data_IF_245207213387
#
_entry.id   IF_245207213387
#
_cell.length_a   1.000
_cell.length_b   1.000
_cell.length_c   1.000
_cell.angle_alpha   90.00
_cell.angle_beta   90.00
_cell.angle_gamma   90.00
#
_symmetry.space_group_name_H-M   'P 1'
#
loop_
_entity.id
_entity.type
_entity.pdbx_description
1 polymer ?
#
# COMPACT_ATOMS: atom_id res chain seq x y z
N UNK A 1 9.23 -0.91 4.95
CA UNK A 1 10.62 -1.07 4.25
C UNK A 1 9.52 -2.11 3.14
N UNK A 2 10.03 -1.71 2.08
CA UNK A 2 9.13 -2.86 0.85
C UNK A 2 10.03 -2.95 0.12
N UNK A 3 9.96 -4.44 -0.75
CA UNK A 3 10.96 -5.04 -1.57
C UNK A 3 10.06 -5.01 -2.72
N UNK A 4 10.21 -4.04 -3.67
CA UNK A 4 10.23 -3.81 -4.85
C UNK A 4 10.13 -4.72 -5.85
N UNK A 5 10.99 -6.03 -5.86
CA UNK A 5 11.69 -6.83 -6.93
C UNK A 5 10.33 -8.26 -6.46
N UNK A 6 10.13 -8.21 -5.28
CA UNK A 6 9.29 -9.51 -4.30
C UNK A 6 8.11 -9.07 -4.10
N UNK A 7 7.31 -8.00 -4.02
CA UNK A 7 6.09 -7.67 -3.17
C UNK A 7 6.36 -8.08 -1.69
N UNK A 8 7.18 -8.06 -1.23
CA UNK A 8 6.99 -7.98 0.47
C UNK A 8 7.45 -6.88 1.13
N UNK A 9 6.56 -6.58 1.94
CA UNK A 9 6.82 -5.15 2.91
C UNK A 9 6.66 -5.50 4.57
N UNK A 10 7.10 -4.30 4.84
CA UNK A 10 7.20 -4.02 6.95
C UNK A 10 6.72 -2.55 7.02
N UNK A 11 5.37 -2.70 7.27
CA UNK A 11 5.03 -1.46 8.07
C UNK A 11 5.52 -1.04 9.51
N UNK A 12 5.80 -0.58 9.90
CA UNK A 12 6.05 -0.24 11.34
C UNK A 12 5.73 1.01 11.81
N UNK A 13 5.10 1.43 13.01
CA UNK A 13 4.48 1.97 13.39
C UNK A 13 4.83 2.30 15.12
N UNK A 14 5.50 3.41 15.43
CA UNK A 14 5.09 3.90 16.93
C UNK A 14 4.72 5.61 17.28
N UNK A 15 3.29 4.88 17.35
CA UNK A 15 2.18 5.77 18.19
C UNK A 15 1.61 5.90 19.28
N UNK A 16 2.59 6.12 20.21
CA UNK A 16 2.32 6.12 21.75
C UNK A 16 0.99 6.92 22.00
N UNK A 17 0.71 5.65 23.06
CA UNK A 17 1.64 4.28 23.62
C UNK A 17 1.26 3.16 22.97
N UNK A 18 0.91 3.40 21.37
CA UNK A 18 1.47 1.27 20.39
C UNK A 18 2.39 2.07 19.67
N UNK A 19 2.87 0.19 19.86
CA UNK A 19 4.46 0.58 18.78
C UNK A 19 3.84 -0.86 18.41
N UNK A 20 3.81 -0.70 16.66
CA UNK A 20 3.92 -2.50 16.33
C UNK A 20 4.37 -2.67 14.71
N UNK A 21 4.14 -3.98 14.03
CA UNK A 21 3.97 -4.04 13.13
C UNK A 21 3.35 -5.09 11.62
N UNK A 22 2.92 -4.44 11.04
CA UNK A 22 2.50 -5.52 10.22
C UNK A 22 3.29 -6.19 8.56
N UNK A 23 3.80 -7.13 8.28
CA UNK A 23 4.30 -7.86 7.08
C UNK A 23 3.45 -8.71 6.47
N UNK A 24 3.98 -8.56 5.40
CA UNK A 24 4.08 -9.74 4.31
C UNK A 24 5.44 -9.82 3.82
N UNK A 25 5.43 -11.38 3.58
CA UNK A 25 6.85 -12.01 2.90
C UNK A 25 6.49 -12.07 1.65
N UNK A 26 5.67 -12.05 0.70
CA UNK A 26 5.48 -12.40 -0.40
C UNK A 26 4.69 -13.73 -0.82
N UNK A 27 4.30 -14.63 0.55
CA UNK A 27 3.34 -15.38 0.93
C UNK A 27 2.74 -15.54 2.15
N UNK A 28 2.58 -15.41 2.80
CA UNK A 28 2.39 -15.30 4.06
C UNK A 28 2.32 -13.96 5.26
N UNK A 29 1.19 -13.29 5.69
CA UNK A 29 1.49 -11.86 6.31
C UNK A 29 1.24 -12.20 8.02
N UNK A 30 1.75 -11.56 8.84
CA UNK A 30 2.03 -11.64 10.14
C UNK A 30 1.21 -10.08 10.58
N UNK A 31 1.39 -10.02 12.03
CA UNK A 31 1.57 -8.28 12.45
C UNK A 31 1.85 -8.89 14.05
N UNK A 32 2.60 -8.23 14.16
CA UNK A 32 3.05 -7.44 15.81
C UNK A 32 2.56 -6.97 16.73
N UNK A 33 1.70 -6.98 17.50
CA UNK A 33 1.46 -6.05 18.45
C UNK A 33 1.89 -5.63 19.47
N UNK A 34 1.21 -4.04 20.44
CA UNK A 34 2.82 -3.82 20.94
C UNK A 34 2.73 -4.59 22.42
N UNK A 35 2.01 -5.58 22.33
CA UNK A 35 2.71 -6.67 23.77
C UNK A 35 3.92 -7.38 23.46
N UNK A 36 4.05 -7.17 22.05
CA UNK A 36 5.02 -8.27 21.56
C UNK A 36 4.78 -9.26 20.95
N UNK A 37 3.36 -9.89 20.95
CA UNK A 37 2.74 -11.05 20.67
C UNK A 37 2.99 -10.82 18.89
N UNK A 38 3.10 -11.86 18.35
CA UNK A 38 3.08 -12.21 16.72
C UNK A 38 2.41 -12.88 16.26
N UNK A 39 1.73 -12.90 15.24
CA UNK A 39 0.37 -13.58 14.99
C UNK A 39 0.75 -13.69 13.54
N UNK A 40 -0.01 -14.97 12.68
CA UNK A 40 -0.07 -15.44 11.39
C UNK A 40 -1.55 -14.64 11.54
N UNK A 41 -1.89 -13.67 10.39
CA UNK A 41 -2.80 -12.88 9.47
C UNK A 41 -2.95 -13.90 8.30
N UNK A 42 -3.60 -15.09 8.66
CA UNK A 42 -4.25 -15.48 7.19
C UNK A 42 -6.14 -15.76 7.41
N UNK A 43 -7.17 -15.13 7.85
CA UNK A 43 -8.34 -15.07 7.66
C UNK A 43 -9.08 -14.18 6.43
N UNK A 44 -9.87 -14.40 5.56
CA UNK A 44 -10.82 -13.60 5.40
C UNK A 44 -9.82 -13.31 4.16
N UNK A 45 -9.86 -11.89 3.71
CA UNK A 45 -9.30 -11.03 3.14
C UNK A 45 -7.71 -10.76 2.75
N UNK A 46 -7.26 -11.03 4.25
CA UNK A 46 -6.20 -10.77 4.69
C UNK A 46 -4.88 -10.73 3.33
N UNK A 47 -4.78 -12.27 2.87
CA UNK A 47 -3.22 -12.09 1.24
C UNK A 47 -3.73 -12.09 0.44
N UNK A 48 -5.26 -11.61 0.08
CA UNK A 48 -5.45 -11.08 -1.23
C UNK A 48 -5.36 -9.16 -1.10
N UNK A 49 -5.45 -8.57 0.13
CA UNK A 49 -5.31 -7.46 0.21
C UNK A 49 -3.98 -6.92 0.46
N UNK A 50 -2.72 -7.64 0.82
CA UNK A 50 -0.94 -7.26 1.02
C UNK A 50 -1.04 -7.60 -0.40
N UNK A 51 -1.28 -8.13 -0.99
CA UNK A 51 -0.95 -8.82 -2.60
C UNK A 51 -1.50 -7.41 -3.38
N UNK A 52 -2.85 -6.84 -2.96
CA UNK A 52 -2.82 -5.71 -3.76
C UNK A 52 -2.36 -4.78 -3.26
N UNK A 53 -1.74 -4.35 -1.89
CA UNK A 53 -0.67 -3.37 -1.34
C UNK A 53 0.79 -3.64 -1.92
N UNK A 54 1.09 -4.59 -2.12
CA UNK A 54 2.69 -4.61 -2.60
C UNK A 54 2.32 -4.83 -4.38
N UNK A 55 1.25 -4.54 -4.81
CA UNK A 55 0.61 -4.65 -6.29
C UNK A 55 0.97 -3.05 -6.76
N UNK A 56 0.49 -2.11 -5.73
CA UNK A 56 0.63 -0.87 -5.86
C UNK A 56 1.98 -0.25 -5.27
N UNK A 57 2.70 -0.82 -4.26
CA UNK A 57 3.97 -0.76 -3.87
C UNK A 57 5.19 -0.22 -5.05
N UNK A 58 4.71 -1.84 -5.56
CA UNK A 58 5.73 -1.89 -6.98
C UNK A 58 5.41 -1.13 -8.28
N UNK A 59 4.08 -0.20 -8.16
CA UNK A 59 3.46 0.63 -8.79
C UNK A 59 3.51 -0.15 -10.36
N UNK A 60 3.05 -1.44 -10.54
CA UNK A 60 3.06 -2.87 -11.42
C UNK A 60 2.24 -2.34 -12.78
N UNK A 61 1.42 -0.96 -12.48
CA UNK A 61 0.17 -0.81 -13.60
C UNK A 61 1.26 0.15 -15.00
N UNK A 62 2.54 0.23 -14.31
CA UNK A 62 2.88 0.85 -15.59
C UNK A 62 4.29 -0.49 -16.46
N UNK A 63 4.12 -1.53 -15.42
CA UNK A 63 4.48 -2.59 -16.52
C UNK A 63 4.21 -3.02 -17.70
N UNK A 64 5.05 -3.44 -18.50
CA UNK A 64 4.29 -3.58 -19.63
C UNK A 64 3.38 -5.25 -19.78
N UNK A 65 3.42 -6.18 -18.58
CA UNK A 65 2.84 -6.87 -18.72
C UNK A 65 1.54 -6.24 -17.56
N UNK A 66 1.56 -5.72 -17.04
CA UNK A 66 0.90 -4.79 -16.02
C UNK A 66 0.81 -5.80 -14.14
N UNK A 67 1.95 -6.15 -14.66
CA UNK A 67 2.31 -7.34 -13.23
C UNK A 67 1.09 -8.46 -13.16
N UNK A 68 0.93 -8.83 -13.98
CA UNK A 68 -0.37 -9.92 -14.41
C UNK A 68 -1.83 -9.35 -14.24
N UNK A 69 -1.57 -8.11 -13.39
CA UNK A 69 -3.20 -7.82 -13.76
C UNK A 69 -4.23 -7.56 -14.72
N UNK A 70 -5.24 -7.53 -14.57
CA UNK A 70 -6.54 -7.24 -15.15
C UNK A 70 -6.93 -5.95 -14.96
N UNK A 71 -6.82 -5.04 -16.04
CA UNK A 71 -6.79 -4.00 -16.15
C UNK A 71 -8.03 -3.30 -17.16
N UNK A 72 -8.91 -2.58 -16.51
CA UNK A 72 -10.04 -2.26 -17.44
C UNK A 72 -10.16 -1.14 -17.01
N UNK A 73 -10.34 0.19 -18.53
CA UNK A 73 -10.94 1.60 -18.40
C UNK A 73 -12.13 1.84 -17.60
N UNK A 74 -12.12 2.60 -16.80
CA UNK A 74 -13.44 3.30 -16.15
C UNK A 74 -13.97 4.72 -16.71
N UNK A 75 -13.24 5.11 -17.60
CA UNK A 75 -13.54 6.02 -18.36
C UNK A 75 -12.48 7.65 -17.27
N UNK A 76 -13.00 8.23 -17.68
CA UNK A 76 -12.86 9.82 -17.16
C UNK A 76 -13.86 9.98 -16.03
N UNK A 77 -12.58 10.83 -14.65
CA UNK A 77 -13.62 11.57 -13.49
C UNK A 77 -13.54 12.80 -13.49
N UNK A 78 -13.69 13.63 -12.83
CA UNK A 78 -13.57 14.99 -12.42
C UNK A 78 -13.94 15.18 -10.90
N UNK A 79 -12.86 15.91 -10.06
CA UNK A 79 -12.60 16.07 -8.64
C UNK A 79 -11.61 17.26 -8.43
N UNK A 80 -12.29 18.40 -7.97
CA UNK A 80 -11.69 19.66 -7.87
C UNK A 80 -11.12 20.54 -8.92
N UNK A 81 -12.21 20.00 -9.88
CA UNK A 81 -11.94 20.97 -11.57
C UNK A 81 -10.69 20.54 -12.30
N UNK A 82 -10.41 19.12 -12.03
CA UNK A 82 -9.15 18.74 -12.86
C UNK A 82 -9.48 16.92 -13.09
N UNK A 83 -8.81 16.91 -14.21
CA UNK A 83 -9.64 15.15 -15.12
C UNK A 83 -8.88 14.44 -14.34
N UNK A 84 -9.22 13.04 -14.61
CA UNK A 84 -8.23 12.32 -13.89
C UNK A 84 -8.76 10.80 -15.01
N UNK A 85 -7.88 10.32 -15.21
CA UNK A 85 -8.18 8.66 -16.11
C UNK A 85 -8.15 7.79 -15.29
N UNK A 86 -9.60 6.97 -15.06
CA UNK A 86 -9.88 5.87 -13.83
C UNK A 86 -9.30 4.67 -14.61
N UNK A 87 -8.82 3.64 -13.79
CA UNK A 87 -8.60 2.88 -14.08
C UNK A 87 -9.31 1.03 -12.74
N UNK A 88 -9.64 0.41 -13.17
CA UNK A 88 -10.09 -1.11 -12.15
C UNK A 88 -8.82 -1.22 -12.93
N UNK A 89 -8.38 -1.96 -11.50
CA UNK A 89 -7.17 -3.18 -11.72
C UNK A 89 -7.64 -4.05 -10.30
N UNK A 90 -7.36 -5.31 -11.36
CA UNK A 90 -7.29 -6.03 -10.14
C UNK A 90 -6.09 -6.70 -10.09
N UNK A 91 -5.26 -6.95 -9.51
CA UNK A 91 -4.15 -7.78 -9.27
C UNK A 91 -4.23 -8.87 -9.37
N UNK A 92 -3.64 -10.09 -9.80
CA UNK A 92 -3.32 -11.44 -9.56
C UNK A 92 -3.60 -12.32 -8.50
N UNK A 93 -5.28 -12.74 -8.15
CA UNK A 93 -4.79 -12.87 -6.72
C UNK A 93 -5.04 -11.88 -5.57
N UNK A 94 -5.57 -10.76 -6.32
CA UNK A 94 -5.42 -10.07 -5.19
C UNK A 94 -7.19 -9.34 -5.22
N UNK A 95 -7.01 -8.15 -4.34
CA UNK A 95 -8.61 -7.39 -4.64
C UNK A 95 -8.44 -6.02 -6.21
N UNK A 96 -9.64 -6.11 -5.94
CA UNK A 96 -9.89 -4.97 -7.19
C UNK A 96 -9.60 -3.47 -6.21
N UNK A 97 -9.05 -2.84 -7.02
CA UNK A 97 -9.08 -1.21 -6.73
C UNK A 97 -9.54 -0.69 -7.87
N UNK A 98 -10.13 0.97 -7.89
CA UNK A 98 -9.84 2.12 -8.81
C UNK A 98 -8.69 2.77 -8.51
N UNK A 99 -7.93 2.79 -9.34
CA UNK A 99 -6.61 4.14 -9.75
C UNK A 99 -6.90 4.95 -10.21
N UNK A 100 -6.66 6.65 -9.84
CA UNK A 100 -7.09 7.85 -10.62
C UNK A 100 -5.87 8.23 -10.64
N UNK A 101 -5.25 8.54 -12.14
CA UNK A 101 -4.68 8.98 -12.60
C UNK A 101 -4.97 10.88 -13.43
N UNK A 102 -3.85 11.87 -13.05
CA UNK A 102 -3.85 12.80 -13.40
C UNK A 102 -3.75 12.68 -14.40
N UNK A 103 -4.73 12.85 -15.43
CA UNK A 103 -4.75 13.43 -16.97
C UNK A 103 -3.76 14.06 -17.32
N UNK A 104 -3.02 14.62 -17.17
CA UNK A 104 -1.92 15.72 -17.55
C UNK A 104 -0.29 15.14 -16.98
N UNK A 105 -0.52 14.76 -16.13
CA UNK A 105 1.13 14.45 -15.32
C UNK A 105 1.30 12.89 -15.38
N UNK A 106 0.11 12.45 -15.19
CA UNK A 106 -0.20 11.12 -15.10
C UNK A 106 0.38 10.32 -13.90
N UNK A 107 0.47 11.25 -13.12
CA UNK A 107 0.91 10.95 -11.45
C UNK A 107 -0.45 10.43 -10.91
N UNK A 108 -0.68 9.09 -9.72
CA UNK A 108 -1.20 8.50 -9.07
C UNK A 108 -1.75 10.15 -8.35
N UNK A 109 -3.07 10.07 -8.39
CA UNK A 109 -4.11 10.92 -7.93
C UNK A 109 -4.35 10.39 -6.04
N UNK A 110 -5.32 8.98 -7.23
CA UNK A 110 -6.44 8.49 -5.88
C UNK A 110 -6.34 7.24 -6.34
N UNK A 111 -6.26 6.15 -5.16
CA UNK A 111 -6.91 5.00 -4.95
C UNK A 111 -7.95 4.69 -4.43
N UNK A 112 -9.18 3.63 -4.86
CA UNK A 112 -10.48 3.31 -4.50
C UNK A 112 -10.16 1.90 -4.11
N UNK A 113 -9.97 1.30 -2.74
CA UNK A 113 -10.42 0.02 -2.33
C UNK A 113 -11.46 -0.45 -1.48
N UNK A 114 -11.97 -2.04 -1.89
CA UNK A 114 -12.94 -2.18 -1.28
C UNK A 114 -12.54 -3.30 -0.25
N UNK A 115 -11.93 -2.88 1.08
CA UNK A 115 -11.75 -3.98 1.96
C UNK A 115 -13.33 -4.70 2.67
N UNK A 116 -12.92 -6.16 3.68
CA UNK A 116 -14.18 -7.04 3.76
C UNK A 116 -15.37 -6.16 4.72
N UNK A 117 -15.18 -4.81 5.05
CA UNK A 117 -16.23 -3.80 5.65
C UNK A 117 -16.47 -2.33 5.01
N UNK A 118 -15.38 -1.95 4.50
CA UNK A 118 -15.68 -0.42 4.22
C UNK A 118 -14.52 0.11 3.17
N UNK A 119 -15.33 1.13 2.25
CA UNK A 119 -13.83 1.86 1.29
C UNK A 119 -13.12 2.41 1.96
N UNK A 120 -12.01 1.90 1.29
CA UNK A 120 -10.97 3.10 1.77
C UNK A 120 -10.48 3.72 0.79
N UNK A 121 -10.04 4.80 0.58
CA UNK A 121 -9.85 6.15 -0.70
C UNK A 121 -8.51 6.56 0.02
N UNK A 122 -7.71 6.65 -0.72
CA UNK A 122 -6.27 6.90 -0.55
C UNK A 122 -5.97 8.14 -1.37
N UNK A 123 -5.78 9.39 -0.78
CA UNK A 123 -5.30 10.61 -1.96
C UNK A 123 -4.11 10.87 -1.70
N UNK A 124 -3.17 11.21 -3.01
CA UNK A 124 -1.61 11.14 -2.84
C UNK A 124 -1.51 12.56 -3.65
N UNK A 125 -0.28 13.35 -3.09
CA UNK A 125 0.06 14.40 -3.27
C UNK A 125 1.82 14.53 -2.72
N UNK A 126 1.82 15.98 -3.03
CA UNK A 126 2.82 16.78 -2.68
C UNK A 126 4.50 15.84 -3.42
N UNK A 127 4.18 15.62 -4.95
CA UNK A 127 5.09 14.46 -5.76
C UNK A 127 6.67 15.10 -5.30
N UNK A 128 7.46 14.70 -5.54
CA UNK A 128 8.98 14.71 -5.51
C UNK A 128 9.87 13.81 -5.64
N UNK A 129 10.94 13.81 -6.95
CA UNK A 129 11.71 13.20 -7.35
C UNK A 129 12.80 12.62 -6.62
N UNK A 130 12.89 11.65 -6.52
CA UNK A 130 14.13 10.47 -5.32
C UNK A 130 14.41 9.49 -6.52
N UNK A 131 15.91 9.56 -6.62
CA UNK A 131 16.79 8.61 -7.44
C UNK A 131 15.91 8.45 -8.71
N UNK A 132 15.49 9.37 -9.39
CA UNK A 132 14.42 9.56 -10.51
C UNK A 132 13.32 8.92 -10.61
N UNK A 133 12.57 8.74 -9.77
CA UNK A 133 11.32 8.03 -9.41
C UNK A 133 10.77 9.27 -8.75
N UNK A 134 8.73 9.47 -9.13
CA UNK A 134 8.18 10.29 -8.70
C UNK A 134 7.54 9.99 -7.73
N UNK A 135 7.93 10.13 -6.12
CA UNK A 135 7.19 9.40 -4.87
C UNK A 135 6.25 10.87 -4.17
N UNK A 136 4.95 10.16 -4.14
CA UNK A 136 3.92 11.23 -3.17
C UNK A 136 4.50 11.01 -1.70
N UNK A 137 4.98 12.49 -1.31
CA UNK A 137 5.21 12.58 0.24
C UNK A 137 3.69 13.12 0.76
N UNK A 138 2.76 12.63 0.66
CA UNK A 138 1.55 13.05 1.43
C UNK A 138 0.56 12.12 0.89
N UNK A 139 -0.29 11.43 1.84
CA UNK A 139 -0.99 10.52 1.40
C UNK A 139 -2.21 11.14 2.79
N UNK A 140 -3.67 10.84 2.23
CA UNK A 140 -4.43 11.06 2.78
C UNK A 140 -5.39 9.77 2.86
N UNK A 141 -5.59 9.72 3.81
CA UNK A 141 -6.77 7.87 3.92
C UNK A 141 -8.09 8.74 4.66
N UNK A 142 -9.10 7.90 3.68
CA UNK A 142 -10.05 8.34 4.18
C UNK A 142 -11.18 6.58 4.26
N UNK A 143 -11.58 6.21 6.06
CA UNK A 143 -11.86 4.66 5.61
C UNK A 143 -13.30 4.66 5.91
N UNK A 144 -14.09 6.25 5.56
CA UNK A 144 -15.68 6.52 5.62
C UNK A 144 -15.78 6.61 6.89
N UNK A 145 -15.23 6.52 7.93
CA UNK A 145 -15.69 7.00 9.54
C UNK A 145 -15.77 8.17 9.99
N UNK A 146 -15.35 9.18 9.08
CA UNK A 146 -15.65 10.44 9.11
C UNK A 146 -14.15 11.22 9.75
N UNK A 147 -12.86 10.53 9.80
CA UNK A 147 -11.99 11.17 10.46
C UNK A 147 -10.89 10.71 9.58
N UNK A 148 -10.21 11.47 8.61
CA UNK A 148 -8.95 11.44 7.82
C UNK A 148 -7.84 11.47 8.48
N UNK A 149 -6.78 10.25 8.26
CA UNK A 149 -5.37 9.96 8.67
C UNK A 149 -4.47 10.64 7.39
N UNK A 150 -3.51 11.47 7.86
CA UNK A 150 -2.39 12.31 6.89
C UNK A 150 -1.16 11.56 7.36
N UNK A 151 -0.60 11.23 6.38
CA UNK A 151 0.60 10.39 6.29
C UNK A 151 1.81 11.19 5.57
N UNK A 152 2.75 11.75 6.05
CA UNK A 152 3.66 12.77 5.23
C UNK A 152 4.75 11.72 5.75
N UNK A 153 5.24 11.25 4.06
CA UNK A 153 6.47 10.54 3.80
C UNK A 153 7.99 11.82 4.25
N UNK A 154 8.68 11.85 5.25
CA UNK A 154 9.44 12.13 5.43
C UNK A 154 11.17 11.90 4.69
N UNK A 155 11.10 10.78 4.35
CA UNK A 155 12.37 10.40 3.72
C UNK A 155 11.88 9.11 3.14
N UNK A 156 12.72 8.97 1.95
CA UNK A 156 12.49 8.07 0.76
C UNK A 156 13.62 8.03 0.35
N UNK A 157 14.50 6.21 0.50
CA UNK A 157 15.64 5.71 0.05
C UNK A 157 15.31 4.55 -0.91
N UNK A 158 15.98 4.26 -1.89
CA UNK A 158 16.00 2.72 -2.56
C UNK A 158 17.35 2.32 -1.85
N UNK A 159 17.47 1.15 -1.96
CA UNK A 159 18.55 0.55 -1.50
C UNK A 159 18.67 -1.14 -2.57
N UNK A 160 19.40 -1.75 -2.33
CA UNK A 160 19.78 -3.31 -2.85
C UNK A 160 19.06 -3.73 -2.01
N UNK A 161 18.12 -5.00 -2.22
CA UNK A 161 17.30 -5.94 -2.44
C UNK A 161 17.78 -6.68 -0.89
N UNK A 162 17.06 -6.46 0.44
CA UNK A 162 17.26 -6.98 1.60
C UNK A 162 16.88 -8.51 1.31
N UNK A 163 17.24 -9.33 2.26
CA UNK A 163 17.06 -10.77 1.92
C UNK A 163 16.02 -11.01 2.50
N UNK A 164 15.32 -12.29 2.44
CA UNK A 164 13.72 -12.46 2.68
C UNK A 164 13.60 -12.44 4.25
N UNK A 165 14.40 -12.46 4.81
CA UNK A 165 14.38 -12.87 6.06
C UNK A 165 13.58 -11.39 6.74
N UNK A 166 14.11 -10.53 6.22
CA UNK A 166 14.03 -9.10 6.75
C UNK A 166 12.28 -8.95 6.77
N UNK A 167 11.56 -9.81 5.67
CA UNK A 167 10.42 -9.40 5.60
C UNK A 167 9.34 -10.64 6.25
N UNK A 168 10.11 -11.45 7.04
CA UNK A 168 9.72 -12.38 7.86
C UNK A 168 8.68 -12.31 9.08
N UNK A 169 8.02 -12.88 9.42
CA UNK A 169 7.54 -13.01 10.63
C UNK A 169 8.80 -13.01 11.90
N UNK A 170 8.74 -11.87 12.83
CA UNK A 170 9.81 -11.72 13.56
C UNK A 170 9.67 -12.52 15.03
N UNK A 171 10.81 -12.70 15.68
CA UNK A 171 10.38 -13.90 17.21
C UNK A 171 9.69 -12.83 17.98
N UNK A 172 8.64 -13.49 18.95
CA UNK A 172 8.50 -13.19 19.96
C UNK A 172 9.11 -11.75 21.07
N UNK A 173 8.83 -10.79 21.59
CA UNK A 173 9.30 -10.18 22.26
C UNK A 173 8.35 -9.78 23.28
N UNK A 174 7.66 -10.64 24.33
CA UNK A 174 7.10 -10.14 24.77
C UNK A 174 7.24 -8.91 26.07
N UNK A 175 6.33 -8.33 26.48
CA UNK A 175 7.08 -7.08 27.87
C UNK A 175 5.90 -7.54 28.14
N UNK A 176 6.03 -7.39 30.01
CA UNK A 176 5.41 -7.28 30.60
C UNK A 176 5.12 -5.61 31.12
N UNK A 177 3.52 -5.42 31.09
CA UNK A 177 3.17 -3.90 30.74
C UNK A 177 2.37 -3.97 32.31
#
# INVERSE_FOLDING_TARGET
LEDLQRGAFVDAYDIPPQAGSTGYDGAKAWEKEPSGTVTDQAGGDVIPLAITEAYQDRNLWWQPDHGGAEIVSAGQKTDGGNTYDVLTVTPKDGKPLEAWFDSKSHLLYRTVEMNSVQKLITTYSDYAAVDGAQIAKKLVIDDGSGNLQTLTLTSAKFSEALPLTAYRKPAEDLHDF
#
